data_IF_192474397662
#
_entry.id   IF_192474397662
#
_cell.length_a   1.000
_cell.length_b   1.000
_cell.length_c   1.000
_cell.angle_alpha   90.00
_cell.angle_beta   90.00
_cell.angle_gamma   90.00
#
_symmetry.space_group_name_H-M   'P 1'
#
loop_
_entity.id
_entity.type
_entity.pdbx_description
1 polymer ?
#
# COMPACT_ATOMS: atom_id res chain seq x y z
N UNK A 1 4.60 -4.67 -3.22
CA UNK A 1 4.36 -5.38 -2.19
C UNK A 1 3.62 -4.84 -1.07
N UNK A 2 2.17 -5.26 -1.16
CA UNK A 2 1.64 -4.64 0.32
C UNK A 2 2.24 -4.87 1.60
N UNK A 3 2.60 -4.18 2.38
CA UNK A 3 3.24 -4.07 3.96
C UNK A 3 2.28 -3.43 4.79
N UNK A 4 2.53 -4.37 6.08
CA UNK A 4 1.78 -3.60 7.40
C UNK A 4 2.01 -2.19 7.20
N UNK A 5 3.49 -1.70 7.46
CA UNK A 5 3.40 -0.26 6.98
C UNK A 5 2.67 0.86 6.23
N UNK A 6 2.36 0.33 4.95
CA UNK A 6 1.36 1.03 4.29
C UNK A 6 -0.11 0.58 4.24
N UNK A 7 -0.21 -0.36 4.81
CA UNK A 7 -1.55 -0.57 5.45
C UNK A 7 -1.68 0.18 6.45
N UNK A 8 -0.72 0.32 7.34
CA UNK A 8 -1.33 1.06 8.48
C UNK A 8 -1.63 2.55 8.15
N UNK A 9 -0.93 3.17 7.35
CA UNK A 9 -1.08 4.19 6.27
C UNK A 9 -2.26 4.49 5.43
N UNK A 10 -2.55 3.67 5.06
CA UNK A 10 -4.09 4.22 4.62
C UNK A 10 -5.51 3.58 5.59
N UNK A 11 -5.15 2.74 6.67
CA UNK A 11 -6.12 3.01 7.91
C UNK A 11 -5.94 4.23 8.85
N UNK A 12 -4.58 4.58 9.07
CA UNK A 12 -5.07 5.87 9.68
C UNK A 12 -5.74 6.88 8.59
N UNK A 13 -5.63 7.20 7.63
CA UNK A 13 -6.22 7.97 6.56
C UNK A 13 -7.74 7.83 6.50
N UNK A 14 -8.18 6.04 6.70
CA UNK A 14 -9.67 6.12 6.40
C UNK A 14 -9.98 6.79 8.17
N UNK A 15 -9.22 6.87 9.15
CA UNK A 15 -9.88 7.23 10.87
C UNK A 15 -9.92 8.65 10.56
N UNK A 16 -9.04 9.11 9.86
CA UNK A 16 -9.02 10.75 9.58
C UNK A 16 -9.89 11.21 8.76
N UNK A 17 -10.63 10.45 8.12
CA UNK A 17 -11.99 10.81 7.46
C UNK A 17 -11.89 11.27 5.97
N UNK A 18 -10.16 11.08 5.92
CA UNK A 18 -9.83 11.30 4.35
C UNK A 18 -10.53 10.77 2.91
N UNK A 19 -10.77 9.74 3.57
CA UNK A 19 -12.13 9.13 2.44
C UNK A 19 -13.10 9.30 2.83
N UNK A 20 -13.60 9.98 3.34
CA UNK A 20 -15.33 10.05 3.71
C UNK A 20 -15.56 9.17 5.17
N UNK A 21 -16.67 9.15 5.48
CA UNK A 21 -17.38 8.24 6.16
C UNK A 21 -17.67 6.86 5.69
N UNK A 22 -17.26 5.31 6.67
CA UNK A 22 -17.15 3.98 6.57
C UNK A 22 -18.68 4.08 5.71
N UNK A 23 -19.71 4.27 5.87
CA UNK A 23 -21.13 4.27 5.87
C UNK A 23 -21.18 4.45 4.20
N UNK A 24 -20.36 5.08 3.90
CA UNK A 24 -20.84 5.73 2.64
C UNK A 24 -20.28 5.32 1.39
N UNK A 25 -19.36 4.36 1.97
CA UNK A 25 -18.92 3.43 0.52
C UNK A 25 -18.57 2.31 1.00
N UNK A 26 -18.33 1.04 0.03
CA UNK A 26 -17.29 0.11 0.58
C UNK A 26 -16.27 -0.11 0.03
N UNK A 27 -15.38 -0.33 1.19
CA UNK A 27 -14.00 -1.09 1.19
C UNK A 27 -13.19 -1.78 1.09
N UNK A 28 -12.49 -2.15 0.28
CA UNK A 28 -12.31 -3.19 0.16
C UNK A 28 -10.64 -3.16 0.21
N UNK A 29 -10.12 -4.39 0.93
CA UNK A 29 -8.30 -3.93 0.76
C UNK A 29 -7.87 -4.97 0.03
N UNK A 30 -7.20 -4.68 -0.87
CA UNK A 30 -6.30 -5.52 -1.94
C UNK A 30 -4.86 -5.37 -1.57
N UNK A 31 -4.39 -7.08 -1.08
CA UNK A 31 -3.26 -7.47 -0.62
C UNK A 31 -2.67 -8.30 -1.82
N UNK A 32 -1.34 -7.47 -2.08
CA UNK A 32 -0.45 -8.31 -3.15
C UNK A 32 1.10 -8.38 -2.52
N UNK A 33 1.08 -9.81 -3.01
CA UNK A 33 2.71 -10.46 -2.44
C UNK A 33 3.43 -10.28 -4.09
N UNK A 34 4.82 -9.49 -3.75
CA UNK A 34 5.42 -9.43 -4.78
C UNK A 34 6.97 -10.14 -5.07
N UNK A 35 7.03 -11.02 -3.65
CA UNK A 35 8.06 -12.11 -3.49
C UNK A 35 8.60 -12.75 -4.88
N UNK A 36 9.58 -12.57 -5.01
CA UNK A 36 10.31 -14.21 -6.45
C UNK A 36 9.59 -15.27 -6.44
N UNK A 37 9.07 -15.71 -4.84
CA UNK A 37 8.71 -16.63 -4.48
C UNK A 37 7.76 -16.55 -3.76
N UNK A 38 6.06 -16.03 -3.96
CA UNK A 38 5.21 -15.68 -2.96
C UNK A 38 4.71 -16.20 -1.81
N UNK A 39 5.29 -17.53 -2.10
CA UNK A 39 4.85 -19.10 -1.62
C UNK A 39 6.15 -19.18 0.32
N UNK A 40 6.84 -18.90 -0.22
CA UNK A 40 8.23 -18.47 0.88
C UNK A 40 8.35 -17.05 1.48
N UNK A 41 7.41 -16.20 1.03
CA UNK A 41 7.27 -14.69 1.98
C UNK A 41 5.75 -14.83 3.17
N UNK A 42 6.21 -14.71 3.92
CA UNK A 42 5.19 -13.89 5.31
C UNK A 42 4.06 -13.15 4.64
N UNK A 43 2.57 -14.07 4.57
CA UNK A 43 1.49 -13.23 3.80
C UNK A 43 1.29 -12.26 5.01
N UNK A 44 0.60 -10.74 4.54
CA UNK A 44 0.23 -10.17 5.38
C UNK A 44 -0.70 -10.54 6.18
N UNK A 45 -1.83 -11.04 6.18
CA UNK A 45 -2.69 -11.24 7.22
C UNK A 45 -2.14 -12.39 8.00
N UNK A 46 -0.61 -12.92 8.13
CA UNK A 46 -0.06 -13.74 9.31
C UNK A 46 0.72 -12.78 9.59
N UNK A 47 0.71 -11.64 9.52
CA UNK A 47 1.25 -10.97 10.45
C UNK A 47 0.09 -10.46 11.72
N UNK A 48 1.12 -10.13 12.76
CA UNK A 48 0.55 -9.57 14.31
C UNK A 48 -0.04 -8.04 14.00
N UNK A 49 -1.24 -7.89 13.96
CA UNK A 49 -1.98 -6.82 14.46
C UNK A 49 -2.80 -6.22 13.42
N UNK A 50 -2.30 -7.05 11.75
CA UNK A 50 -3.41 -7.32 10.34
C UNK A 50 -4.68 -7.53 11.18
N UNK A 51 -5.47 -7.99 11.65
CA UNK A 51 -6.61 -8.21 12.02
C UNK A 51 -7.38 -6.29 12.41
N UNK A 52 -7.01 -5.92 13.26
CA UNK A 52 -7.40 -4.54 13.32
C UNK A 52 -7.02 -3.64 11.92
N UNK A 53 -6.29 -4.07 11.05
CA UNK A 53 -6.14 -2.75 10.06
C UNK A 53 -7.14 -3.40 8.96
N UNK A 54 -7.31 -4.92 9.10
CA UNK A 54 -8.49 -5.55 7.87
C UNK A 54 -9.78 -5.13 8.34
N UNK A 55 -10.24 -5.12 9.93
CA UNK A 55 -11.73 -4.56 10.20
C UNK A 55 -11.83 -3.30 9.79
N UNK A 56 -11.13 -2.33 9.32
CA UNK A 56 -11.48 -1.28 8.72
C UNK A 56 -12.13 -0.90 7.29
N UNK A 57 -12.32 -2.31 6.51
CA UNK A 57 -12.79 -2.77 5.25
C UNK A 57 -13.55 -3.74 5.28
N UNK A 58 -14.88 -3.86 4.65
CA UNK A 58 -15.95 -4.73 4.55
C UNK A 58 -15.36 -5.86 3.88
N UNK A 59 -14.60 -5.98 2.50
CA UNK A 59 -13.78 -6.68 2.42
C UNK A 59 -12.04 -7.21 2.39
N UNK A 60 -11.61 -7.96 2.07
CA UNK A 60 -10.17 -8.16 1.69
C UNK A 60 -10.22 -9.18 0.83
N UNK A 61 -9.02 -8.86 -0.66
CA UNK A 61 -9.07 -9.98 -1.48
C UNK A 61 -7.55 -9.74 -2.11
N UNK A 62 -6.75 -11.18 -2.21
CA UNK A 62 -5.81 -11.24 -3.24
C UNK A 62 -5.30 -11.04 -4.32
N UNK A 63 -4.88 -10.15 -4.65
CA UNK A 63 -4.41 -9.88 -6.24
C UNK A 63 -3.53 -11.61 -6.72
N UNK A 64 -3.02 -11.81 -5.85
CA UNK A 64 -2.16 -13.13 -6.89
C UNK A 64 -3.56 -13.89 -6.76
N UNK A 65 -4.39 -14.36 -6.03
CA UNK A 65 -4.99 -15.24 -6.38
C UNK A 65 -6.02 -14.68 -7.91
N UNK A 66 -6.21 -13.57 -7.80
CA UNK A 66 -7.15 -12.88 -8.44
C UNK A 66 -6.72 -12.87 -10.39
N UNK A 67 -4.95 -12.74 -10.10
CA UNK A 67 -4.22 -12.78 -11.73
C UNK A 67 -4.01 -14.40 -12.01
N UNK A 68 -3.86 -15.01 -10.60
CA UNK A 68 -3.58 -16.76 -11.43
C UNK A 68 -3.58 -17.36 -12.69
N UNK A 69 -2.40 -17.54 -13.18
CA UNK A 69 -1.35 -18.18 -12.61
C UNK A 69 -0.29 -16.43 -12.97
N UNK A 70 -0.45 -15.98 -12.66
CA UNK A 70 0.30 -14.57 -13.45
C UNK A 70 0.93 -13.98 -12.06
N UNK A 71 2.27 -13.49 -12.30
CA UNK A 71 2.93 -12.86 -10.97
C UNK A 71 2.85 -10.90 -10.78
N UNK A 72 2.44 -10.26 -9.75
CA UNK A 72 2.08 -9.13 -9.88
C UNK A 72 3.08 -8.28 -10.32
N UNK A 73 3.93 -8.16 -9.95
CA UNK A 73 5.24 -7.49 -10.51
C UNK A 73 5.58 -7.99 -12.34
N UNK A 74 5.23 -8.99 -13.01
CA UNK A 74 5.30 -9.13 -14.20
C UNK A 74 4.19 -8.97 -14.95
N UNK A 75 3.12 -8.82 -14.61
CA UNK A 75 1.27 -8.90 -15.13
C UNK A 75 1.04 -7.74 -15.08
N UNK A 76 -0.01 -7.09 -16.26
CA UNK A 76 -0.68 -5.96 -16.55
C UNK A 76 -1.58 -6.84 -17.95
N UNK A 77 -2.86 -6.06 -17.90
CA UNK A 77 -3.90 -6.44 -18.69
C UNK A 77 -3.21 -5.60 -20.50
N UNK A 78 -3.36 -6.22 -21.55
CA UNK A 78 -3.66 -5.83 -22.98
C UNK A 78 -4.69 -4.32 -22.75
N UNK A 79 -4.45 -3.81 -24.02
CA UNK A 79 -5.21 -2.45 -23.62
C UNK A 79 -6.87 -3.01 -23.98
N UNK A 80 -6.76 -3.76 -24.92
CA UNK A 80 -8.09 -4.26 -25.71
C UNK A 80 -8.92 -5.19 -24.51
N UNK A 81 -7.93 -5.63 -23.39
CA UNK A 81 -8.63 -6.83 -22.09
C UNK A 81 -9.00 -5.52 -21.06
N UNK A 82 -8.83 -4.44 -20.49
CA UNK A 82 -8.93 -3.94 -19.76
C UNK A 82 -10.48 -3.74 -19.07
N UNK A 83 -11.33 -3.66 -20.11
CA UNK A 83 -12.96 -3.55 -19.79
C UNK A 83 -13.32 -5.29 -19.46
N UNK A 84 -13.07 -6.37 -19.95
CA UNK A 84 -12.76 -7.53 -19.66
C UNK A 84 -12.33 -7.83 -18.20
N UNK A 85 -11.42 -7.63 -17.99
CA UNK A 85 -10.50 -7.39 -16.63
C UNK A 85 -11.62 -6.57 -15.67
N UNK A 86 -12.26 -5.38 -16.15
CA UNK A 86 -12.73 -4.65 -15.01
C UNK A 86 -14.19 -5.78 -14.37
N UNK A 87 -14.56 -6.12 -15.51
CA UNK A 87 -16.14 -6.77 -15.20
C UNK A 87 -15.53 -7.88 -14.51
N UNK A 88 -14.79 -8.92 -15.05
CA UNK A 88 -14.62 -9.90 -13.72
C UNK A 88 -14.09 -9.36 -12.78
N UNK A 89 -13.58 -8.09 -12.35
CA UNK A 89 -12.82 -7.95 -10.83
C UNK A 89 -14.27 -7.67 -10.36
N UNK A 90 -15.01 -6.85 -11.15
CA UNK A 90 -16.21 -6.10 -10.04
C UNK A 90 -17.24 -7.41 -9.75
N UNK A 91 -17.21 -8.45 -10.59
CA UNK A 91 -18.20 -9.04 -10.07
C UNK A 91 -17.49 -9.99 -9.09
N UNK A 92 -16.03 -10.53 -9.08
CA UNK A 92 -15.37 -11.19 -8.11
C UNK A 92 -15.47 -10.62 -6.73
N UNK A 93 -15.13 -8.94 -7.00
CA UNK A 93 -15.00 -8.66 -5.40
C UNK A 93 -16.60 -7.99 -4.85
N UNK A 94 -17.69 -8.02 -5.65
CA UNK A 94 -18.76 -7.81 -5.11
C UNK A 94 -18.50 -6.27 -5.84
N UNK A 95 -18.40 -5.43 -6.54
CA UNK A 95 -18.60 -4.46 -6.69
C UNK A 95 -19.28 -3.72 -7.81
N UNK A 96 -20.44 -3.27 -7.36
CA UNK A 96 -22.02 -2.93 -8.34
C UNK A 96 -21.35 -2.54 -9.92
N UNK A 97 -22.22 -2.77 -10.95
CA UNK A 97 -21.38 -2.53 -11.96
C UNK A 97 -21.43 -1.24 -12.66
N UNK A 98 -22.38 -0.28 -11.89
CA UNK A 98 -22.47 1.21 -12.21
C UNK A 98 -21.63 2.06 -10.92
N UNK A 99 -21.28 1.52 -9.78
CA UNK A 99 -20.63 2.57 -8.59
C UNK A 99 -19.77 3.12 -9.29
N UNK A 100 -19.17 4.20 -8.70
CA UNK A 100 -17.59 4.52 -9.31
C UNK A 100 -16.46 3.81 -8.30
N UNK A 101 -15.57 3.88 -8.40
CA UNK A 101 -14.47 3.16 -7.81
C UNK A 101 -13.54 4.57 -7.77
N UNK A 102 -12.90 4.63 -6.36
CA UNK A 102 -11.56 5.13 -6.48
C UNK A 102 -10.83 3.97 -6.04
N UNK A 103 -9.24 4.41 -6.61
CA UNK A 103 -8.37 3.40 -6.42
C UNK A 103 -7.04 4.42 -5.48
N UNK A 104 -6.82 3.62 -4.14
CA UNK A 104 -5.72 4.23 -2.97
C UNK A 104 -4.53 3.15 -3.60
N UNK A 105 -3.84 3.37 -3.83
CA UNK A 105 -2.69 2.82 -4.36
C UNK A 105 -0.75 3.32 -4.04
N UNK A 106 0.09 2.48 -3.50
CA UNK A 106 1.02 3.02 -2.79
C UNK A 106 2.23 3.82 -4.16
N UNK A 107 2.50 2.89 -4.89
CA UNK A 107 3.70 2.88 -5.87
C UNK A 107 3.01 2.71 -7.57
N UNK A 108 2.68 4.35 -7.83
CA UNK A 108 1.79 4.02 -8.66
C UNK A 108 2.80 3.91 -9.96
N UNK A 109 3.77 3.86 -10.35
CA UNK A 109 4.80 4.06 -11.11
C UNK A 109 4.94 2.49 -11.78
N UNK A 110 4.65 1.07 -10.75
CA UNK A 110 5.14 0.07 -11.24
C UNK A 110 3.49 -0.73 -10.87
N UNK A 111 3.60 -2.12 -11.73
CA UNK A 111 2.44 -2.99 -10.70
C UNK A 111 2.69 -3.73 -9.53
N UNK A 112 1.68 -3.75 -8.50
CA UNK A 112 -0.10 -3.80 -9.36
C UNK A 112 -0.63 -2.52 -9.93
N UNK A 113 -0.29 -1.56 -9.25
CA UNK A 113 -1.09 0.19 -9.37
C UNK A 113 -1.05 0.41 -10.76
N UNK A 114 0.12 0.03 -11.62
CA UNK A 114 -0.18 0.28 -12.81
C UNK A 114 -1.51 -0.22 -13.75
N UNK A 115 -1.55 -1.58 -13.15
CA UNK A 115 -2.64 -2.34 -13.88
C UNK A 115 -4.26 -2.40 -13.13
N UNK A 116 -4.08 -1.88 -11.97
CA UNK A 116 -5.32 -1.39 -11.35
C UNK A 116 -6.11 -0.07 -12.06
N UNK A 117 -4.67 1.01 -12.35
CA UNK A 117 -5.14 2.14 -13.00
C UNK A 117 -5.82 2.04 -14.16
N UNK A 118 -4.83 0.39 -14.94
CA UNK A 118 -5.37 0.69 -17.15
C UNK A 118 -7.21 0.03 -16.56
N UNK A 119 -7.29 -0.96 -16.04
CA UNK A 119 -8.14 -1.64 -15.51
C UNK A 119 -9.81 -0.91 -15.37
N UNK A 120 -9.34 -0.04 -14.44
CA UNK A 120 -10.65 0.90 -13.71
C UNK A 120 -10.06 2.52 -14.47
N UNK A 121 -10.32 1.86 -15.55
CA UNK A 121 -10.04 3.28 -16.00
C UNK A 121 -10.92 4.84 -15.54
N UNK A 122 -11.96 4.46 -15.18
CA UNK A 122 -12.53 5.46 -15.14
C UNK A 122 -12.62 6.15 -13.54
N UNK A 123 -11.94 5.23 -12.59
CA UNK A 123 -11.69 5.87 -11.19
C UNK A 123 -10.94 7.15 -11.18
N UNK A 124 -11.49 7.44 -10.09
CA UNK A 124 -10.09 8.81 -9.19
C UNK A 124 -9.37 7.95 -8.73
N UNK A 125 -7.93 8.46 -8.55
CA UNK A 125 -6.86 7.96 -8.28
C UNK A 125 -6.07 8.52 -7.14
N UNK A 126 -6.15 8.25 -5.73
CA UNK A 126 -4.92 8.35 -5.04
C UNK A 126 -4.02 7.90 -4.54
N UNK A 127 -2.71 8.14 -4.09
CA UNK A 127 -1.56 7.38 -4.15
C UNK A 127 -0.96 7.80 -2.77
N UNK A 128 -0.75 6.82 -2.00
CA UNK A 128 -0.35 6.93 -0.71
C UNK A 128 1.14 6.61 -0.61
N UNK A 129 2.38 7.34 0.15
CA UNK A 129 3.42 7.27 0.18
C UNK A 129 4.07 6.94 1.69
N UNK A 130 4.37 6.04 2.08
CA UNK A 130 5.03 5.02 3.59
C UNK A 130 6.28 5.21 3.37
N UNK A 131 7.06 5.42 2.73
CA UNK A 131 8.63 6.04 3.02
C UNK A 131 9.29 6.88 2.39
N UNK A 132 10.56 7.12 2.99
CA UNK A 132 11.43 8.56 2.42
C UNK A 132 11.60 8.60 0.82
N UNK A 133 11.09 7.54 0.24
CA UNK A 133 11.50 7.62 -1.22
C UNK A 133 10.37 8.62 -1.75
N UNK A 134 9.20 9.09 -1.28
CA UNK A 134 8.25 10.37 -1.65
C UNK A 134 9.02 11.40 -1.65
N UNK A 135 9.73 11.81 -0.68
CA UNK A 135 10.54 12.78 -0.67
C UNK A 135 11.76 13.44 -1.81
N UNK A 136 11.83 12.42 -2.92
CA UNK A 136 12.25 12.40 -3.97
C UNK A 136 11.25 12.47 -5.21
N UNK A 137 12.05 13.40 -6.78
CA UNK A 137 11.32 13.64 -7.37
C UNK A 137 11.31 12.30 -8.43
N UNK A 138 9.40 12.30 -9.25
CA UNK A 138 8.96 11.31 -9.75
C UNK A 138 9.96 10.08 -10.72
N UNK A 139 10.52 9.51 -10.37
CA UNK A 139 11.88 8.70 -10.43
C UNK A 139 11.29 8.21 -12.20
N UNK A 140 10.20 7.63 -12.63
CA UNK A 140 9.67 7.55 -14.04
C UNK A 140 8.79 7.95 -14.07
N UNK A 141 8.57 8.81 -15.60
CA UNK A 141 7.17 9.30 -16.18
C UNK A 141 6.65 7.98 -16.08
N UNK A 142 5.16 8.68 -16.05
CA UNK A 142 3.52 8.60 -15.60
C UNK A 142 3.28 8.44 -17.30
N UNK A 143 2.12 7.69 -17.63
CA UNK A 143 1.24 7.86 -18.48
C UNK A 143 0.04 8.83 -18.24
N UNK A 144 0.34 9.75 -19.23
CA UNK A 144 -0.61 11.09 -18.94
C UNK A 144 -1.88 10.74 -18.57
N UNK A 145 -2.80 9.43 -19.32
CA UNK A 145 -3.83 8.87 -19.41
C UNK A 145 -3.78 8.14 -17.70
N UNK A 146 -3.11 7.87 -16.91
CA UNK A 146 -3.04 7.85 -15.36
C UNK A 146 -3.07 9.54 -14.52
N UNK A 147 -1.71 10.44 -14.97
CA UNK A 147 -1.31 10.92 -14.41
C UNK A 147 -2.55 12.39 -13.94
N UNK A 148 -3.23 12.69 -15.19
CA UNK A 148 -4.72 12.93 -14.86
C UNK A 148 -5.46 12.62 -14.16
N UNK A 149 -5.66 11.86 -13.09
CA UNK A 149 -6.74 11.23 -12.99
C UNK A 149 -6.06 10.76 -11.38
N UNK A 150 -5.10 11.42 -11.39
CA UNK A 150 -4.53 11.47 -9.69
C UNK A 150 -4.69 12.41 -9.01
N UNK A 151 -5.58 12.48 -7.90
CA UNK A 151 -6.36 13.81 -6.97
C UNK A 151 -5.03 14.06 -5.69
N UNK A 152 -4.26 13.18 -4.97
CA UNK A 152 -3.45 13.46 -4.51
C UNK A 152 -2.27 12.45 -4.05
N UNK A 153 -1.64 13.00 -3.38
CA UNK A 153 -0.75 12.28 -2.51
C UNK A 153 -0.52 12.21 -1.06
N UNK A 154 -1.01 11.20 -0.42
CA UNK A 154 -1.17 11.03 1.30
C UNK A 154 0.04 10.51 1.70
N UNK A 155 0.41 10.98 2.65
CA UNK A 155 2.03 10.62 3.13
C UNK A 155 2.00 11.22 4.59
N UNK A 156 3.11 10.26 5.19
CA UNK A 156 3.31 11.07 7.13
C UNK A 156 4.42 11.76 6.70
N UNK A 157 4.85 12.67 8.06
CA UNK A 157 5.63 13.14 8.02
C UNK A 157 7.00 13.06 8.28
N UNK A 158 7.37 12.04 7.65
CA UNK A 158 8.74 11.14 8.19
C UNK A 158 10.17 11.94 8.21
N UNK A 159 9.80 13.30 7.59
CA UNK A 159 11.18 14.30 8.17
C UNK A 159 10.34 15.52 7.90
N UNK A 160 10.38 16.18 9.18
CA UNK A 160 9.95 17.43 9.86
C UNK A 160 10.28 18.94 8.50
N UNK A 161 9.60 19.09 8.61
CA UNK A 161 9.82 20.67 7.87
C UNK A 161 10.12 20.04 6.06
N UNK A 162 10.24 19.14 5.57
CA UNK A 162 10.19 18.65 4.18
C UNK A 162 8.97 18.07 3.45
N UNK A 163 8.89 18.98 2.47
CA UNK A 163 7.50 18.60 1.51
C UNK A 163 7.66 17.15 0.59
N UNK A 164 7.12 16.22 0.19
CA UNK A 164 6.99 15.38 -0.53
C UNK A 164 7.55 15.82 -1.96
N UNK A 165 8.20 15.45 -2.85
CA UNK A 165 8.16 15.90 -4.48
C UNK A 165 7.67 14.58 -5.63
N UNK A 166 7.28 13.54 -4.84
CA UNK A 166 7.07 12.60 -5.48
C UNK A 166 5.27 13.45 -5.94
N UNK A 167 5.26 13.19 -7.55
CA UNK A 167 4.30 13.61 -8.57
C UNK A 167 4.14 15.13 -8.12
N UNK A 168 4.62 15.72 -7.99
CA UNK A 168 4.78 17.54 -7.61
C UNK A 168 5.31 17.60 -9.34
N UNK A 169 5.72 16.83 -10.66
CA UNK A 169 5.84 17.46 -11.61
C UNK A 169 4.59 17.19 -12.60
N UNK A 170 3.38 16.62 -12.17
CA UNK A 170 2.37 16.48 -12.38
C UNK A 170 1.13 17.42 -11.77
N UNK A 171 1.86 18.23 -10.99
CA UNK A 171 0.93 19.51 -10.10
C UNK A 171 -0.12 18.54 -9.03
N UNK A 172 0.46 17.54 -8.49
CA UNK A 172 -0.35 16.42 -7.49
C UNK A 172 -0.29 16.88 -6.21
N UNK A 173 -0.53 17.82 -5.30
CA UNK A 173 -0.68 17.96 -4.27
C UNK A 173 -1.06 16.80 -2.97
N UNK A 174 0.68 16.68 -2.47
CA UNK A 174 0.61 16.03 -0.96
C UNK A 174 -0.11 16.38 0.16
N UNK A 175 -1.03 15.43 0.74
CA UNK A 175 -2.17 15.79 1.59
C UNK A 175 -1.63 15.18 3.09
N UNK A 176 -1.01 15.26 4.10
CA UNK A 176 -0.43 14.75 5.45
C UNK A 176 -1.83 13.72 5.87
N UNK A 177 -1.12 12.43 6.02
CA UNK A 177 -1.86 11.49 7.06
C UNK A 177 -1.75 11.94 8.35
N UNK A 178 -2.42 12.55 9.50
CA UNK A 178 -2.50 13.10 11.05
C UNK A 178 -1.54 12.00 11.59
N UNK A 179 -0.50 12.50 12.26
CA UNK A 179 0.45 11.71 13.08
C UNK A 179 -0.47 10.95 14.14
N UNK A 180 -1.43 11.75 14.77
CA UNK A 180 -1.87 11.40 15.79
C UNK A 180 -2.92 9.96 15.94
N UNK A 181 -3.64 10.19 14.36
CA UNK A 181 -4.26 8.83 13.69
C UNK A 181 -3.22 7.99 13.26
N UNK A 182 -2.11 7.92 12.43
CA UNK A 182 -0.87 7.22 12.54
C UNK A 182 -0.51 6.06 14.01
N UNK A 183 -0.39 7.40 14.82
CA UNK A 183 0.28 6.57 15.94
C UNK A 183 -0.98 5.81 16.50
N UNK A 184 -2.20 6.04 16.69
CA UNK A 184 -3.12 5.47 17.21
C UNK A 184 -3.40 4.08 16.56
N UNK A 185 -3.16 4.32 14.82
CA UNK A 185 -2.94 2.75 14.35
C UNK A 185 -1.33 1.83 14.66
N UNK A 186 -0.40 2.46 14.75
CA UNK A 186 0.49 1.83 15.52
C UNK A 186 0.66 1.10 16.73
N UNK A 187 -0.25 2.25 17.54
CA UNK A 187 -0.72 1.61 19.00
C UNK A 187 -1.42 0.19 18.99
N UNK A 188 -2.74 -0.17 17.98
CA UNK A 188 -3.44 -1.19 17.80
C UNK A 188 -2.54 -2.14 17.63
N UNK A 189 -1.70 -2.41 16.79
CA UNK A 189 -0.79 -2.80 16.06
C UNK A 189 0.34 -3.60 17.18
N UNK A 190 0.97 -2.62 17.86
CA UNK A 190 1.75 -2.94 19.28
C UNK A 190 0.98 -3.60 20.27
N UNK A 191 -0.60 -3.49 20.87
CA UNK A 191 -1.48 -3.92 21.74
C UNK A 191 -1.13 -5.48 21.31
N UNK A 192 -1.42 -5.87 19.57
CA UNK A 192 -2.10 -7.19 18.94
C UNK A 192 -0.73 -7.91 19.51
N UNK A 193 0.49 -7.50 19.47
CA UNK A 193 1.89 -8.05 19.68
C UNK A 193 2.30 -8.51 20.74
N UNK A 194 1.57 -7.55 21.89
CA UNK A 194 1.55 -7.82 23.32
C UNK A 194 1.55 -9.23 23.73
N UNK A 195 2.37 -9.85 24.71
CA UNK A 195 2.59 -11.25 25.12
C UNK A 195 3.73 -12.48 23.35
N UNK A 196 3.98 -11.37 22.46
CA UNK A 196 4.69 -12.46 22.16
C UNK A 196 6.04 -12.58 22.72
N UNK A 197 5.73 -14.00 22.52
CA UNK A 197 6.94 -14.87 23.29
C UNK A 197 8.29 -14.78 22.97
N UNK A 198 8.76 -14.33 21.52
CA UNK A 198 9.63 -13.90 21.12
C UNK A 198 10.32 -12.88 21.43
N UNK A 199 8.91 -11.60 21.61
CA UNK A 199 9.56 -10.44 21.92
C UNK A 199 9.94 -10.58 23.66
N UNK A 200 9.39 -10.97 24.26
CA UNK A 200 8.88 -11.23 25.78
C UNK A 200 10.54 -12.02 25.96
N UNK A 201 11.04 -12.84 25.30
CA UNK A 201 12.52 -13.52 25.62
C UNK A 201 13.58 -12.57 25.11
N UNK A 202 13.55 -11.53 24.06
CA UNK A 202 14.30 -10.97 23.76
C UNK A 202 14.06 -9.70 25.09
N UNK A 203 12.89 -9.12 25.32
CA UNK A 203 13.23 -8.06 26.47
C UNK A 203 13.94 -8.52 28.00
N UNK A 204 13.33 -9.83 28.03
CA UNK A 204 14.00 -10.80 29.19
C UNK A 204 15.52 -10.72 29.10
N UNK A 205 16.07 -10.92 28.56
CA UNK A 205 17.54 -10.87 27.52
C UNK A 205 18.29 -9.66 27.54
N UNK A 206 17.80 -8.48 28.71
CA UNK A 206 18.12 -7.56 28.30
C UNK A 206 19.96 -7.22 28.37
N UNK A 207 20.76 -6.11 28.08
CA UNK A 207 20.05 -5.74 26.94
C UNK A 207 19.89 -5.89 25.84
N UNK A 208 18.77 -5.33 24.95
CA UNK A 208 18.70 -5.85 23.44
C UNK A 208 18.90 -4.64 22.80
N UNK A 209 19.63 -5.29 21.72
CA UNK A 209 20.04 -3.94 20.44
C UNK A 209 18.88 -4.46 19.60
N UNK A 210 18.44 -3.60 18.54
CA UNK A 210 17.77 -2.94 17.87
C UNK A 210 18.42 -3.02 16.46
N UNK A 211 18.59 -4.04 15.68
CA UNK A 211 19.32 -3.39 14.42
C UNK A 211 18.25 -2.98 12.95
N UNK A 212 18.23 -1.76 12.82
CA UNK A 212 17.28 -1.90 11.75
C UNK A 212 18.16 -1.60 10.28
N UNK A 213 18.06 -3.25 9.33
CA UNK A 213 18.22 -2.75 8.47
C UNK A 213 17.69 -2.15 7.42
N UNK A 214 18.00 -1.40 6.61
CA UNK A 214 17.75 -0.57 5.25
C UNK A 214 18.10 -1.54 3.77
N UNK A 215 17.70 -2.81 3.44
CA UNK A 215 17.68 -3.75 2.40
C UNK A 215 18.85 -2.83 1.38
N UNK A 216 20.50 -2.22 1.55
CA UNK A 216 20.88 -1.26 0.91
C UNK A 216 21.40 -2.42 -0.12
N UNK A 217 21.94 -3.71 0.37
CA UNK A 217 22.74 -4.69 -0.29
C UNK A 217 21.79 -4.76 -1.99
N UNK A 218 20.54 -5.19 -1.32
CA UNK A 218 19.34 -5.74 -2.57
C UNK A 218 19.62 -4.45 -3.41
N UNK A 219 19.02 -2.81 -3.32
CA UNK A 219 18.84 -1.69 -3.87
C UNK A 219 20.41 -1.63 -4.44
N UNK A 220 21.68 -2.62 -4.57
CA UNK A 220 22.76 -2.01 -4.71
C UNK A 220 23.67 -0.92 -4.64
N UNK A 221 23.32 -0.53 -3.41
CA UNK A 221 23.92 0.84 -2.70
C UNK A 221 25.62 0.29 -1.95
N UNK A 222 25.28 -1.16 -1.70
CA UNK A 222 26.30 -1.82 -1.07
C UNK A 222 26.62 -3.27 -1.11
N UNK A 223 27.90 -3.80 -1.27
CA UNK A 223 27.61 -5.06 -1.42
C UNK A 223 27.10 -6.08 0.28
N UNK A 224 26.53 -6.97 -0.52
CA UNK A 224 26.07 -8.26 0.93
C UNK A 224 27.34 -7.72 1.78
N UNK A 225 28.11 -8.01 1.96
CA UNK A 225 29.45 -8.11 2.73
C UNK A 225 29.34 -6.71 3.68
N UNK A 226 28.85 -5.82 2.97
CA UNK A 226 29.17 -4.45 3.86
C UNK A 226 27.89 -4.22 4.65
N UNK A 227 26.59 -4.84 4.21
CA UNK A 227 25.57 -4.91 4.74
C UNK A 227 25.70 -6.17 6.45
#
# INVERSE_FOLDING_TARGET
>A
MSTLYGAATLAAALDAGQFGRALDSHRILLVSNNAAVPETALRLEEMRGYGSLAARFDAVVDWNEAISPHHPSGWGPRSEETVLWQRAFRLAWDIDPDAPVDLAVESIQVNPARALAAIFSESAVHVYADGLMSYGPTRNRLPQSIACRIRRVLHLDLVTGLRPLLLAEAGVEPELVPDDAFRAVLSEIAAAADGDRKLAAAEAAAPTAMLLGQYLAALTILTPEEE
#
